data_IF_448414300667
#
_entry.id   IF_448414300667
#
_cell.length_a   1.000
_cell.length_b   1.000
_cell.length_c   1.000
_cell.angle_alpha   90.00
_cell.angle_beta   90.00
_cell.angle_gamma   90.00
#
_symmetry.space_group_name_H-M   'P 1'
#
loop_
_entity.id
_entity.type
_entity.pdbx_description
1 polymer ?
#
# COMPACT_ATOMS: atom_id res chain seq x y z
N UNK A 1 -7.61 20.57 16.80
CA UNK A 1 -8.78 19.64 16.30
C UNK A 1 -8.12 18.40 16.49
N UNK A 2 -9.02 17.76 17.57
CA UNK A 2 -8.15 16.37 18.21
C UNK A 2 -9.25 15.64 17.52
N UNK A 3 -8.68 14.24 17.21
CA UNK A 3 -9.38 12.97 16.98
C UNK A 3 -9.54 11.81 17.62
N UNK A 4 -10.32 11.42 18.29
CA UNK A 4 -10.41 9.98 19.10
C UNK A 4 -11.06 8.81 18.05
N UNK A 5 -10.22 8.01 17.21
CA UNK A 5 -10.33 6.85 16.70
C UNK A 5 -11.09 5.57 17.61
N UNK A 6 -12.41 5.60 18.27
CA UNK A 6 -13.04 4.95 18.72
C UNK A 6 -12.79 3.27 18.22
N UNK A 7 -13.12 3.45 17.07
CA UNK A 7 -12.74 2.15 16.09
C UNK A 7 -12.20 2.52 15.02
N UNK A 8 -10.95 1.32 14.60
CA UNK A 8 -10.67 1.32 12.80
C UNK A 8 -10.68 0.50 12.09
N UNK A 9 -11.86 -0.90 12.60
CA UNK A 9 -11.83 -1.93 11.69
C UNK A 9 -13.19 -1.52 10.86
N UNK A 10 -13.25 -2.59 9.86
CA UNK A 10 -14.67 -2.54 9.01
C UNK A 10 -15.62 -2.33 9.74
N UNK A 11 -16.97 -1.90 9.14
CA UNK A 11 -18.21 -2.07 9.70
C UNK A 11 -18.80 -3.23 10.65
N UNK A 12 -18.25 -4.67 10.46
CA UNK A 12 -18.04 -5.91 10.76
C UNK A 12 -17.42 -5.83 12.12
N UNK A 13 -16.08 -5.16 12.48
CA UNK A 13 -15.12 -5.21 13.20
C UNK A 13 -13.97 -5.99 12.69
N UNK A 14 -13.20 -6.80 13.47
CA UNK A 14 -12.05 -7.09 13.23
C UNK A 14 -11.81 -8.01 14.78
N UNK A 15 -11.93 -9.33 15.12
CA UNK A 15 -12.50 -10.24 14.41
C UNK A 15 -13.92 -10.34 13.97
N UNK A 16 -14.27 -10.47 12.29
CA UNK A 16 -15.83 -10.57 11.77
C UNK A 16 -16.53 -11.53 12.60
N UNK A 17 -17.30 -11.06 12.91
CA UNK A 17 -18.67 -12.05 13.90
C UNK A 17 -18.49 -13.33 13.18
N UNK A 18 -18.48 -14.40 13.75
CA UNK A 18 -18.31 -15.80 12.75
C UNK A 18 -17.56 -16.19 12.12
N UNK A 19 -16.65 -15.66 12.30
CA UNK A 19 -15.48 -15.83 10.65
C UNK A 19 -14.33 -16.49 11.53
N UNK A 20 -14.21 -17.85 11.00
CA UNK A 20 -13.40 -18.95 11.47
C UNK A 20 -11.62 -18.58 10.95
N UNK A 21 -11.53 -17.76 10.23
CA UNK A 21 -9.91 -17.70 9.34
C UNK A 21 -9.04 -17.47 10.28
N UNK A 22 -7.18 -17.30 10.00
CA UNK A 22 -6.83 -17.19 11.04
C UNK A 22 -6.56 -15.57 11.43
N UNK A 23 -6.67 -15.02 10.10
CA UNK A 23 -6.34 -13.70 10.94
C UNK A 23 -7.65 -12.82 12.17
N UNK A 24 -8.72 -13.37 12.05
CA UNK A 24 -10.18 -13.38 13.15
C UNK A 24 -9.48 -14.00 14.51
N UNK A 25 -9.24 -15.33 14.31
CA UNK A 25 -8.49 -16.25 15.57
C UNK A 25 -7.83 -15.20 16.33
N UNK A 26 -6.54 -14.38 15.97
CA UNK A 26 -5.43 -13.87 16.27
C UNK A 26 -5.95 -12.22 16.51
N UNK A 27 -7.38 -12.25 15.88
CA UNK A 27 -7.17 -10.25 16.26
C UNK A 27 -7.89 -10.51 17.35
N UNK A 28 -7.53 -10.39 19.00
CA UNK A 28 -8.15 -10.08 20.59
C UNK A 28 -7.15 -9.45 21.10
N UNK A 29 -8.04 -9.06 22.04
CA UNK A 29 -7.41 -8.09 22.97
C UNK A 29 -7.16 -6.96 22.25
N UNK A 30 -5.73 -6.42 22.44
CA UNK A 30 -5.37 -5.30 22.08
C UNK A 30 -4.91 -5.28 20.28
N UNK A 31 -5.17 -6.27 20.16
CA UNK A 31 -5.23 -6.40 18.03
C UNK A 31 -6.79 -6.24 17.66
N UNK A 32 -7.47 -6.15 18.48
CA UNK A 32 -8.91 -5.89 17.81
C UNK A 32 -9.51 -5.08 17.88
N UNK A 33 -10.24 -4.73 17.03
CA UNK A 33 -10.75 -3.11 16.24
C UNK A 33 -12.34 -3.66 16.12
N UNK A 34 -12.96 -2.62 17.31
CA UNK A 34 -14.00 -2.16 16.48
C UNK A 34 -14.24 -1.50 15.16
N UNK A 35 -15.64 -1.72 15.01
CA UNK A 35 -16.48 -0.78 13.55
C UNK A 35 -16.15 0.78 13.77
N UNK A 36 -15.42 0.74 12.81
CA UNK A 36 -14.66 2.29 12.61
C UNK A 36 -15.95 3.56 12.88
N UNK A 37 -15.47 4.33 13.54
CA UNK A 37 -15.86 5.76 14.34
C UNK A 37 -15.26 6.09 14.89
N UNK A 38 -15.26 7.81 14.14
CA UNK A 38 -14.38 8.55 15.08
C UNK A 38 -15.19 10.01 15.59
N UNK A 39 -14.50 10.35 16.89
CA UNK A 39 -15.01 11.54 17.83
C UNK A 39 -13.84 13.01 17.37
N UNK A 40 -14.53 13.71 16.93
CA UNK A 40 -14.37 14.95 16.22
C UNK A 40 -14.19 15.75 17.38
N UNK A 41 -13.23 16.56 18.63
CA UNK A 41 -12.87 17.54 19.28
C UNK A 41 -14.75 17.31 20.08
N UNK A 42 -14.67 15.99 20.56
CA UNK A 42 -15.42 15.65 21.20
C UNK A 42 -17.49 16.13 20.93
N UNK A 43 -17.18 16.70 19.54
CA UNK A 43 -18.68 17.59 19.05
C UNK A 43 -19.05 16.98 17.96
N UNK A 44 -18.33 16.85 16.75
CA UNK A 44 -18.44 15.72 15.79
C UNK A 44 -18.56 13.61 15.91
N UNK A 45 -19.38 13.16 15.88
CA UNK A 45 -19.37 11.93 15.87
C UNK A 45 -18.94 11.39 13.80
N UNK A 46 -18.31 10.81 13.51
CA UNK A 46 -18.02 10.43 12.15
C UNK A 46 -18.61 8.62 12.19
N UNK A 47 -19.05 8.66 11.53
CA UNK A 47 -19.66 7.13 11.93
C UNK A 47 -20.39 6.62 13.04
N UNK A 48 -21.71 6.31 12.96
CA UNK A 48 -22.59 5.94 14.50
C UNK A 48 -22.58 4.59 14.48
N UNK A 49 -21.65 3.67 14.90
CA UNK A 49 -21.97 2.45 14.26
C UNK A 49 -22.10 1.42 16.16
N UNK A 50 -22.64 0.03 16.24
CA UNK A 50 -22.74 -0.85 17.11
C UNK A 50 -21.40 -0.62 18.36
N UNK A 51 -21.74 -0.26 19.57
CA UNK A 51 -20.90 0.10 20.69
C UNK A 51 -19.89 1.14 20.75
N UNK A 52 -20.41 2.10 19.82
CA UNK A 52 -19.43 3.32 19.57
C UNK A 52 -19.44 4.14 20.99
N UNK A 53 -20.49 4.01 21.98
CA UNK A 53 -21.00 4.61 23.23
C UNK A 53 -19.41 3.63 23.99
N UNK A 54 -19.41 2.67 24.16
CA UNK A 54 -18.34 1.80 25.06
C UNK A 54 -17.47 2.02 24.44
N UNK A 55 -17.30 2.24 23.30
CA UNK A 55 -15.89 2.57 22.80
C UNK A 55 -15.60 4.25 23.05
N UNK A 56 -15.95 4.78 23.01
CA UNK A 56 -15.59 6.23 23.64
C UNK A 56 -15.85 6.00 25.22
N UNK A 57 -16.43 5.27 26.05
CA UNK A 57 -15.98 5.21 27.06
C UNK A 57 -14.85 4.90 28.13
N UNK A 58 -14.22 3.90 27.11
CA UNK A 58 -12.72 3.10 26.93
C UNK A 58 -11.83 4.12 26.94
N UNK A 59 -12.22 4.88 25.89
CA UNK A 59 -11.20 6.09 25.22
C UNK A 59 -11.33 7.27 25.85
N UNK A 60 -12.14 7.33 27.25
CA UNK A 60 -12.01 8.26 28.80
C UNK A 60 -13.07 9.25 27.94
N UNK A 61 -13.91 9.00 26.43
CA UNK A 61 -14.36 10.25 25.85
C UNK A 61 -16.25 10.11 26.49
N UNK A 62 -17.51 10.91 26.68
CA UNK A 62 -18.54 10.73 26.80
C UNK A 62 -18.90 11.21 25.48
N UNK A 63 -19.94 10.41 24.79
CA UNK A 63 -20.26 10.67 23.71
C UNK A 63 -21.71 12.36 24.03
N UNK A 64 -21.79 12.36 25.34
CA UNK A 64 -22.84 13.25 25.51
C UNK A 64 -22.58 14.71 24.99
N UNK A 65 -21.32 15.56 24.84
CA UNK A 65 -20.84 16.81 24.24
C UNK A 65 -21.52 16.69 22.50
N UNK A 66 -21.54 15.05 22.04
CA UNK A 66 -21.75 15.67 20.73
C UNK A 66 -23.31 16.29 19.88
N UNK A 67 -22.69 16.98 19.36
CA UNK A 67 -23.81 18.10 18.82
C UNK A 67 -24.04 17.78 16.83
N UNK A 68 -23.65 16.93 16.26
CA UNK A 68 -23.70 16.19 15.02
C UNK A 68 -22.70 15.08 15.16
N UNK A 69 -23.99 13.90 14.16
CA UNK A 69 -23.82 12.61 13.99
C UNK A 69 -23.43 12.51 12.44
N UNK A 70 -22.66 12.11 11.72
CA UNK A 70 -22.05 12.14 10.43
C UNK A 70 -22.04 10.45 10.18
N UNK A 71 -22.95 9.87 8.79
CA UNK A 71 -22.92 8.59 8.45
C UNK A 71 -22.15 8.89 7.12
N UNK A 72 -21.05 8.31 6.73
CA UNK A 72 -20.72 8.07 5.90
C UNK A 72 -20.56 6.59 4.77
N UNK A 73 -21.91 5.74 5.10
CA UNK A 73 -21.86 4.82 4.28
C UNK A 73 -23.23 3.88 5.07
N UNK A 74 -24.22 3.43 3.82
CA UNK A 74 -25.35 2.70 4.46
C UNK A 74 -24.75 1.89 5.86
N UNK A 75 -25.61 1.99 6.65
CA UNK A 75 -25.40 0.83 7.50
C UNK A 75 -26.08 -0.24 7.44
N UNK A 76 -25.34 -1.66 6.22
CA UNK A 76 -25.97 -2.96 6.37
C UNK A 76 -26.12 -4.08 7.84
N UNK A 77 -26.38 -3.62 8.78
CA UNK A 77 -26.62 -3.69 10.47
C UNK A 77 -27.87 -3.62 10.58
N UNK A 78 -27.98 -4.59 11.87
CA UNK A 78 -28.97 -3.86 12.88
C UNK A 78 -28.97 -2.76 12.83
N UNK A 79 -30.23 -2.47 13.05
CA UNK A 79 -30.96 -0.57 13.55
C UNK A 79 -29.44 -0.16 14.50
N UNK A 80 -29.25 0.77 14.91
CA UNK A 80 -27.96 0.85 15.94
C UNK A 80 -29.32 1.93 16.90
N UNK A 81 -29.89 1.64 17.81
CA UNK A 81 -30.79 2.09 18.53
C UNK A 81 -29.53 3.49 18.46
N UNK A 82 -29.70 4.68 18.95
CA UNK A 82 -29.21 5.72 19.06
C UNK A 82 -29.46 5.63 20.53
N UNK A 83 -28.56 6.22 21.45
CA UNK A 83 -28.65 6.69 23.18
C UNK A 83 -29.22 7.34 23.05
N UNK A 84 -30.17 7.89 23.88
CA UNK A 84 -30.86 9.27 24.69
C UNK A 84 -29.98 10.35 24.86
N UNK A 85 -30.62 11.41 23.71
CA UNK A 85 -29.69 12.62 23.59
C UNK A 85 -28.57 12.86 22.47
N UNK A 86 -28.23 11.82 21.97
CA UNK A 86 -27.23 11.68 20.27
C UNK A 86 -28.40 12.55 19.36
N UNK A 87 -27.70 13.68 18.88
CA UNK A 87 -28.56 13.90 17.08
C UNK A 87 -28.83 12.91 16.90
N UNK A 88 -29.90 13.43 15.91
CA UNK A 88 -29.91 12.10 14.52
C UNK A 88 -28.75 12.20 13.44
N UNK A 89 -28.63 10.74 13.18
CA UNK A 89 -27.78 10.67 12.67
C UNK A 89 -28.15 10.95 11.08
N UNK A 90 -27.37 11.50 9.86
CA UNK A 90 -27.74 12.06 9.45
C UNK A 90 -26.44 11.64 7.84
N UNK A 91 -26.83 12.45 6.72
CA UNK A 91 -25.89 12.42 5.55
C UNK A 91 -25.74 13.52 4.94
N UNK A 92 -24.32 14.28 4.53
CA UNK A 92 -24.10 15.45 4.00
C UNK A 92 -24.77 14.85 2.66
N UNK A 93 -25.79 15.85 1.42
CA UNK A 93 -25.53 15.14 0.09
C UNK A 93 -24.07 15.57 -0.14
N UNK A 94 -23.67 14.98 -1.17
CA UNK A 94 -22.61 15.48 -2.10
C UNK A 94 -22.01 16.95 -3.20
N UNK A 95 -21.35 17.15 -2.26
CA UNK A 95 -20.83 18.45 -3.01
C UNK A 95 -21.38 19.74 -1.83
N UNK A 96 -22.06 19.52 -1.08
CA UNK A 96 -22.83 20.35 -0.06
C UNK A 96 -21.72 20.70 1.31
N UNK A 97 -21.69 21.65 2.04
CA UNK A 97 -20.99 22.04 3.08
C UNK A 97 -22.02 21.90 4.09
N UNK A 98 -21.69 21.68 5.63
CA UNK A 98 -22.30 21.63 6.70
C UNK A 98 -21.76 22.42 7.69
N UNK A 99 -21.78 23.96 8.02
CA UNK A 99 -21.35 24.22 9.17
C UNK A 99 -22.19 23.93 10.57
N UNK A 100 -21.35 23.27 11.22
CA UNK A 100 -21.49 22.72 12.74
C UNK A 100 -21.35 23.80 13.74
N UNK A 101 -22.21 23.26 14.55
CA UNK A 101 -22.29 24.61 16.12
C UNK A 101 -21.01 24.58 16.96
N UNK A 102 -20.00 23.39 16.91
CA UNK A 102 -18.90 23.73 17.23
C UNK A 102 -17.76 23.92 16.43
N UNK A 103 -17.96 25.26 15.50
CA UNK A 103 -17.33 26.05 14.70
C UNK A 103 -16.37 24.70 13.52
N UNK A 104 -17.05 23.82 13.40
CA UNK A 104 -16.28 22.70 12.40
C UNK A 104 -16.95 23.36 11.00
N UNK A 105 -16.53 23.12 9.51
CA UNK A 105 -16.77 22.97 8.88
C UNK A 105 -17.14 21.62 7.91
N UNK A 106 -17.57 20.95 7.64
CA UNK A 106 -17.86 19.14 6.86
C UNK A 106 -18.08 19.71 5.49
N UNK A 107 -17.51 19.13 4.95
CA UNK A 107 -17.98 19.17 3.15
C UNK A 107 -17.98 17.74 2.09
N UNK A 108 -19.10 16.97 2.02
CA UNK A 108 -19.33 15.94 1.45
C UNK A 108 -18.69 15.96 0.06
N UNK A 109 -17.76 15.24 -0.12
CA UNK A 109 -17.06 14.53 -1.10
C UNK A 109 -17.53 13.51 -1.54
N UNK A 110 -17.82 13.59 -3.17
CA UNK A 110 -18.37 12.39 -3.85
C UNK A 110 -17.22 11.37 -4.00
N UNK A 111 -18.02 9.77 -3.83
CA UNK A 111 -17.21 8.76 -3.69
C UNK A 111 -17.28 7.77 -4.96
N UNK A 112 -16.39 7.02 -5.71
CA UNK A 112 -16.72 6.44 -6.37
C UNK A 112 -17.55 4.91 -6.61
N UNK A 113 -18.01 4.84 -5.48
CA UNK A 113 -18.91 3.66 -4.29
C UNK A 113 -19.27 4.32 -3.64
N UNK A 114 -20.47 3.53 -3.09
CA UNK A 114 -21.89 4.06 -2.17
C UNK A 114 -21.22 4.39 -0.90
N UNK A 115 -21.37 5.77 -0.94
CA UNK A 115 -20.72 5.91 0.72
C UNK A 115 -20.67 7.69 -0.03
N UNK A 116 -20.46 8.47 1.24
CA UNK A 116 -19.97 9.90 1.07
C UNK A 116 -18.63 10.37 1.91
N UNK A 117 -17.55 10.56 1.58
CA UNK A 117 -16.34 10.66 2.40
C UNK A 117 -16.54 12.35 2.88
N UNK A 118 -16.17 12.34 3.88
CA UNK A 118 -15.84 14.22 4.60
C UNK A 118 -15.26 14.62 5.06
N UNK A 119 -14.50 15.42 4.38
CA UNK A 119 -13.66 17.00 4.59
C UNK A 119 -14.39 17.39 5.48
N UNK A 120 -13.36 17.44 6.80
CA UNK A 120 -13.70 18.38 8.04
C UNK A 120 -12.56 19.79 8.41
N UNK A 121 -13.12 20.56 8.68
CA UNK A 121 -11.98 21.68 8.53
C UNK A 121 -12.30 22.29 10.18
N UNK A 122 -11.54 21.93 10.99
CA UNK A 122 -11.65 22.37 12.66
C UNK A 122 -11.38 23.77 12.63
N UNK A 123 -11.83 24.25 13.40
CA UNK A 123 -11.82 26.11 13.79
C UNK A 123 -10.26 26.42 13.83
N UNK A 124 -9.75 25.80 13.64
CA UNK A 124 -7.73 26.14 13.95
C UNK A 124 -7.68 26.59 12.53
N UNK A 125 -8.27 26.13 11.39
CA UNK A 125 -7.89 25.48 10.16
C UNK A 125 -7.48 24.38 9.64
N UNK A 126 -7.32 23.59 10.44
CA UNK A 126 -7.16 21.83 10.43
C UNK A 126 -7.54 21.20 9.60
N UNK A 127 -6.78 20.58 8.75
CA UNK A 127 -7.92 19.75 7.50
C UNK A 127 -7.83 18.13 7.78
N UNK A 128 -8.79 17.73 7.72
CA UNK A 128 -9.18 16.19 7.84
C UNK A 128 -9.92 15.57 6.73
N UNK A 129 -9.24 14.63 6.12
CA UNK A 129 -9.72 13.89 4.98
C UNK A 129 -10.22 12.62 5.71
N UNK A 130 -11.56 11.85 5.57
CA UNK A 130 -12.22 11.11 6.00
C UNK A 130 -13.26 10.25 4.66
N UNK A 131 -12.31 8.85 4.82
CA UNK A 131 -13.22 8.32 3.35
C UNK A 131 -14.12 6.93 4.19
N UNK A 132 -15.26 6.28 3.12
CA UNK A 132 -15.69 5.32 3.62
C UNK A 132 -14.93 4.30 3.63
N UNK A 133 -15.73 2.68 3.77
CA UNK A 133 -14.94 1.71 3.50
C UNK A 133 -15.31 1.78 2.23
N UNK A 134 -14.05 0.97 1.45
CA UNK A 134 -14.12 0.46 0.06
C UNK A 134 -14.41 1.82 -0.77
N UNK A 135 -14.35 2.69 -0.20
CA UNK A 135 -14.61 4.33 -1.27
C UNK A 135 -13.30 5.16 -1.97
N UNK A 136 -12.63 6.02 -2.69
CA UNK A 136 -12.20 6.70 -3.47
C UNK A 136 -12.61 7.30 -4.08
N UNK A 137 -12.10 9.26 -3.93
CA UNK A 137 -13.03 10.30 -4.33
C UNK A 137 -13.82 9.88 -5.98
N UNK A 138 -14.37 10.51 -6.36
CA UNK A 138 -15.31 10.15 -7.69
C UNK A 138 -14.06 10.89 -8.80
N UNK A 139 -13.37 11.73 -8.11
CA UNK A 139 -12.71 12.74 -8.98
C UNK A 139 -11.79 13.98 -8.12
N UNK A 140 -10.91 13.98 -8.06
CA UNK A 140 -10.00 14.99 -7.31
C UNK A 140 -9.96 16.53 -8.44
N UNK A 141 -10.46 17.09 -9.15
CA UNK A 141 -10.62 18.40 -9.73
C UNK A 141 -11.02 19.46 -8.68
N UNK A 142 -11.82 19.10 -7.42
CA UNK A 142 -12.18 19.94 -6.43
C UNK A 142 -10.96 19.85 -5.44
N UNK A 143 -9.94 19.14 -5.23
CA UNK A 143 -8.83 18.99 -4.79
C UNK A 143 -7.56 19.82 -5.36
N UNK A 144 -7.76 19.83 -6.70
CA UNK A 144 -6.51 20.03 -7.02
C UNK A 144 -6.53 22.17 -7.23
N UNK A 145 -5.38 22.47 -6.29
CA UNK A 145 -4.48 23.70 -6.02
C UNK A 145 -5.18 23.82 -4.63
N UNK A 146 -5.80 22.58 -3.47
CA UNK A 146 -5.71 22.72 -2.40
C UNK A 146 -4.82 22.47 -1.47
N UNK A 147 -4.62 23.37 -0.28
CA UNK A 147 -3.15 23.18 0.69
C UNK A 147 -3.67 21.59 0.52
N UNK A 148 -2.56 20.84 1.01
CA UNK A 148 -2.64 19.27 1.28
C UNK A 148 -3.44 19.21 2.41
N UNK A 149 -4.52 17.75 2.82
CA UNK A 149 -4.97 17.88 3.87
C UNK A 149 -3.89 17.27 5.18
N UNK A 150 -4.19 18.25 6.28
CA UNK A 150 -2.83 17.65 7.47
C UNK A 150 -3.07 15.85 8.13
N UNK A 151 -4.70 15.67 7.64
CA UNK A 151 -4.55 14.16 8.20
C UNK A 151 -5.56 13.79 7.04
N UNK A 152 -5.28 12.52 6.83
CA UNK A 152 -6.29 11.42 6.10
C UNK A 152 -6.94 10.11 6.74
N UNK A 153 -7.77 10.07 7.21
CA UNK A 153 -8.21 8.14 7.71
C UNK A 153 -8.95 7.49 6.44
N UNK A 154 -8.34 6.31 5.80
CA UNK A 154 -9.14 5.57 4.61
C UNK A 154 -8.85 4.49 4.84
N UNK A 155 -9.49 3.43 3.73
CA UNK A 155 -8.89 1.50 3.51
C UNK A 155 -7.98 1.73 2.36
N UNK A 156 -6.67 1.99 3.66
CA UNK A 156 -5.35 1.86 2.84
C UNK A 156 -4.94 0.66 1.84
N UNK A 157 -5.11 -0.30 2.51
CA UNK A 157 -4.74 -1.68 2.29
C UNK A 157 -5.50 -2.18 0.90
N UNK A 158 -7.07 -1.82 1.46
CA UNK A 158 -8.44 -2.56 0.52
C UNK A 158 -8.87 -1.88 -0.47
N UNK A 159 -8.52 -0.12 -0.69
CA UNK A 159 -8.41 0.94 -1.88
C UNK A 159 -7.32 1.55 -1.73
N UNK A 160 -5.74 0.86 -2.28
CA UNK A 160 -4.88 1.72 -1.95
C UNK A 160 -4.68 2.62 -3.12
N UNK A 161 -5.45 2.47 -4.61
CA UNK A 161 -5.78 3.42 -5.48
C UNK A 161 -6.47 5.04 -5.18
N UNK A 162 -7.12 4.44 -4.07
CA UNK A 162 -7.68 5.86 -3.46
C UNK A 162 -6.61 6.95 -3.21
N UNK A 163 -5.78 6.58 -2.23
CA UNK A 163 -4.22 7.02 -1.62
C UNK A 163 -3.37 7.13 -3.09
N UNK A 164 -3.46 6.71 -3.87
CA UNK A 164 -2.93 6.82 -4.71
C UNK A 164 -3.42 7.98 -5.31
N UNK A 165 -4.70 8.31 -5.94
CA UNK A 165 -5.57 9.33 -6.54
C UNK A 165 -5.42 10.93 -5.84
N UNK A 166 -5.38 10.75 -4.15
CA UNK A 166 -5.21 12.05 -3.45
C UNK A 166 -3.32 12.38 -3.74
N UNK A 167 -2.45 11.63 -3.65
CA UNK A 167 -1.28 11.83 -4.18
C UNK A 167 -1.43 12.28 -5.30
N UNK A 168 -1.59 11.73 -6.00
CA UNK A 168 -2.30 12.40 -7.84
C UNK A 168 -2.29 14.17 -7.93
N UNK A 169 -3.37 13.92 -6.90
CA UNK A 169 -3.81 15.58 -7.10
C UNK A 169 -2.96 16.49 -6.20
N UNK A 170 -1.85 16.20 -5.22
CA UNK A 170 -1.46 17.11 -4.24
C UNK A 170 -2.50 16.60 -3.09
N UNK A 171 -3.54 16.18 -2.63
CA UNK A 171 -4.16 16.40 -1.66
C UNK A 171 -3.37 15.61 -0.48
N UNK A 172 -2.89 14.36 -0.98
CA UNK A 172 -1.61 13.91 0.38
C UNK A 172 -0.31 14.46 0.01
N UNK A 173 -0.01 14.58 0.74
CA UNK A 173 1.74 15.57 0.53
C UNK A 173 2.78 14.97 1.77
N UNK A 174 4.00 15.26 1.63
CA UNK A 174 5.21 14.39 2.45
C UNK A 174 4.34 15.35 3.98
N UNK A 175 3.87 15.82 4.43
CA UNK A 175 3.49 16.08 5.71
C UNK A 175 2.21 15.79 6.19
N UNK A 176 1.21 14.74 5.17
CA UNK A 176 -0.04 14.09 5.42
C UNK A 176 0.01 13.23 5.95
N UNK A 177 -0.68 13.08 7.79
CA UNK A 177 -0.49 12.27 8.15
C UNK A 177 -1.60 11.00 7.92
N UNK A 178 -1.03 10.05 7.48
CA UNK A 178 -2.36 8.90 6.90
C UNK A 178 -2.89 7.71 7.82
N UNK A 179 -3.72 7.48 8.53
CA UNK A 179 -3.89 6.49 9.16
C UNK A 179 -4.99 5.79 8.92
N UNK A 180 -4.22 4.59 8.61
CA UNK A 180 -5.22 3.13 8.46
C UNK A 180 -6.71 2.88 8.93
N UNK A 181 -7.52 3.19 8.49
CA UNK A 181 -8.92 2.42 9.17
C UNK A 181 -9.70 1.80 8.14
N UNK A 182 -10.55 1.11 8.54
CA UNK A 182 -11.34 -0.07 8.17
C UNK A 182 -10.77 -1.25 8.06
N UNK A 183 -9.89 -1.71 8.51
CA UNK A 183 -9.25 -2.87 8.86
C UNK A 183 -9.66 -3.71 8.86
N UNK A 184 -9.40 -5.13 8.02
CA UNK A 184 -10.41 -6.29 7.94
C UNK A 184 -8.97 -7.60 8.12
N UNK A 185 -9.74 -8.60 7.96
CA UNK A 185 -9.27 -9.89 8.23
C UNK A 185 -8.16 -10.12 6.82
N UNK A 186 -8.49 -9.49 6.16
CA UNK A 186 -7.22 -9.57 4.60
C UNK A 186 -5.86 -9.54 5.06
N UNK A 187 -6.07 -8.56 6.20
CA UNK A 187 -4.00 -8.54 6.51
C UNK A 187 -4.49 -8.86 8.11
N UNK A 188 -3.37 -9.64 8.77
CA UNK A 188 -3.19 -10.22 9.69
C UNK A 188 -2.79 -9.07 10.44
N UNK A 189 -3.08 -8.84 12.15
CA UNK A 189 -2.81 -7.61 12.76
C UNK A 189 -1.28 -8.00 13.25
N UNK A 190 -0.56 -6.72 13.71
CA UNK A 190 0.53 -6.79 14.23
C UNK A 190 1.42 -6.06 12.99
N UNK A 191 2.96 -6.98 12.86
CA UNK A 191 3.75 -6.84 11.91
C UNK A 191 4.05 -6.43 11.05
N UNK A 192 3.15 -7.25 10.27
CA UNK A 192 2.46 -7.76 8.97
C UNK A 192 2.01 -6.20 8.17
N UNK A 193 0.82 -5.90 9.46
CA UNK A 193 -0.20 -4.67 9.24
C UNK A 193 0.29 -3.50 9.13
N UNK A 194 1.59 -3.44 10.26
CA UNK A 194 2.36 -2.38 10.06
C UNK A 194 3.60 -2.10 9.10
N UNK A 195 4.07 -3.30 8.13
CA UNK A 195 5.20 -3.36 7.37
C UNK A 195 4.10 -2.53 6.00
N UNK A 196 3.09 -3.26 6.22
CA UNK A 196 2.08 -3.10 5.08
C UNK A 196 1.32 -1.45 4.87
N UNK A 197 1.07 -0.99 5.74
CA UNK A 197 0.64 0.93 6.13
C UNK A 197 1.98 1.07 5.92
N UNK A 198 3.52 1.15 6.17
CA UNK A 198 4.54 1.91 6.08
C UNK A 198 4.57 1.54 4.47
N UNK A 199 4.47 0.79 3.81
CA UNK A 199 4.86 0.87 2.36
C UNK A 199 3.80 1.62 1.86
N UNK A 200 2.55 1.57 2.40
CA UNK A 200 1.69 2.75 1.58
C UNK A 200 1.83 4.31 2.29
N UNK A 201 2.97 4.72 2.92
CA UNK A 201 3.12 5.48 3.31
C UNK A 201 2.21 6.01 4.75
N UNK A 202 1.60 4.94 5.23
CA UNK A 202 0.83 5.25 6.34
C UNK A 202 1.04 4.23 7.68
N UNK A 203 0.46 4.59 8.86
CA UNK A 203 0.38 4.01 10.01
C UNK A 203 -0.87 3.31 10.04
N UNK A 204 -1.39 2.38 10.96
CA UNK A 204 -2.37 1.92 11.72
C UNK A 204 -2.11 2.24 13.36
N UNK A 205 -3.25 2.28 13.72
CA UNK A 205 -3.38 2.78 15.14
C UNK A 205 -3.78 2.01 15.80
N UNK A 206 -3.95 1.78 17.43
CA UNK A 206 -5.09 0.73 18.29
C UNK A 206 -6.63 2.03 18.29
N UNK A 207 -7.31 1.03 18.76
CA UNK A 207 -8.53 1.61 18.96
C UNK A 207 -8.34 2.75 20.42
N UNK A 208 -9.36 3.87 20.56
CA UNK A 208 -8.96 4.61 21.77
C UNK A 208 -8.03 5.66 21.22
N UNK A 209 -7.08 5.57 20.05
CA UNK A 209 -6.12 6.74 20.47
C UNK A 209 -6.36 7.94 19.95
N UNK A 210 -6.18 8.61 20.63
CA UNK A 210 -6.15 10.15 20.43
C UNK A 210 -5.18 10.77 19.74
N UNK A 211 -5.61 11.37 18.29
CA UNK A 211 -4.49 11.90 17.54
C UNK A 211 -4.55 13.61 17.54
N UNK A 212 -3.63 14.30 17.25
CA UNK A 212 -4.02 15.50 16.58
C UNK A 212 -4.02 15.79 15.12
N UNK A 213 -4.98 16.78 14.74
CA UNK A 213 -4.26 17.40 13.30
C UNK A 213 -4.48 18.08 12.83
N UNK A 214 -2.83 18.30 12.33
CA UNK A 214 -1.68 19.19 12.12
C UNK A 214 -0.44 18.95 13.38
N UNK A 215 -0.46 18.35 13.75
CA UNK A 215 0.86 17.60 14.92
C UNK A 215 1.75 16.85 13.94
N UNK A 216 3.12 17.11 13.92
CA UNK A 216 3.94 16.32 12.71
C UNK A 216 3.96 14.93 13.52
N UNK A 217 3.87 14.20 12.70
CA UNK A 217 4.24 12.67 13.08
C UNK A 217 5.06 12.31 11.83
N UNK A 218 6.70 11.65 12.30
CA UNK A 218 7.00 11.01 11.29
C UNK A 218 6.57 10.01 10.83
N UNK A 219 6.04 10.28 8.90
CA UNK A 219 5.58 9.40 8.47
C UNK A 219 7.34 8.06 8.13
N UNK A 220 6.25 6.88 7.93
CA UNK A 220 7.63 6.01 7.27
C UNK A 220 8.05 6.74 6.12
N UNK A 221 9.04 6.59 6.46
CA UNK A 221 10.00 7.01 5.07
C UNK A 221 10.07 6.01 4.14
N UNK A 222 9.56 5.96 3.03
CA UNK A 222 9.10 4.76 1.49
C UNK A 222 10.30 4.59 1.39
N UNK A 223 10.99 3.22 0.94
CA UNK A 223 12.18 3.12 1.05
C UNK A 223 12.54 3.18 -0.42
N UNK A 224 13.61 3.83 -1.00
CA UNK A 224 13.65 4.48 -2.53
C UNK A 224 13.92 3.05 -3.47
N UNK A 225 14.41 1.65 -2.85
CA UNK A 225 15.12 1.18 -3.77
C UNK A 225 14.74 -0.52 -2.69
N UNK A 226 13.93 -1.26 -3.38
CA UNK A 226 13.06 -2.18 -2.35
C UNK A 226 13.51 -3.80 -3.40
N UNK A 227 14.40 -5.00 -2.99
CA UNK A 227 14.86 -5.68 -3.38
C UNK A 227 13.86 -6.81 -3.16
N UNK A 228 12.63 -7.71 -3.54
CA UNK A 228 12.13 -9.07 -3.55
C UNK A 228 12.13 -9.81 -3.87
N UNK A 229 12.83 -10.91 -2.98
CA UNK A 229 13.54 -12.28 -3.31
C UNK A 229 12.27 -13.26 -3.29
N UNK A 230 12.49 -14.46 -3.65
CA UNK A 230 11.71 -15.78 -3.57
C UNK A 230 12.05 -16.34 -4.15
N UNK A 231 11.40 -18.02 -3.90
CA UNK A 231 11.56 -19.15 -5.13
C UNK A 231 9.98 -19.12 -6.23
N UNK A 232 10.01 -19.86 -6.91
CA UNK A 232 8.95 -19.41 -7.75
C UNK A 232 7.75 -20.16 -7.31
N UNK A 233 6.76 -19.05 -7.49
CA UNK A 233 5.34 -19.51 -7.10
C UNK A 233 5.18 -19.02 -5.89
N UNK A 234 6.24 -18.21 -4.82
CA UNK A 234 6.38 -17.63 -3.49
C UNK A 234 5.27 -16.36 -2.95
N UNK A 235 5.17 -15.82 -4.19
CA UNK A 235 4.05 -14.21 -4.06
C UNK A 235 4.71 -13.05 -3.95
N UNK A 236 6.20 -13.51 -4.77
CA UNK A 236 7.26 -12.16 -4.38
C UNK A 236 6.77 -11.33 -6.03
N UNK A 237 6.12 -11.80 -6.87
CA UNK A 237 5.43 -10.46 -7.44
C UNK A 237 4.49 -9.84 -7.23
N UNK A 238 3.07 -10.40 -6.17
CA UNK A 238 2.37 -9.76 -5.36
C UNK A 238 2.94 -9.13 -4.42
N UNK A 239 3.89 -9.00 -3.39
CA UNK A 239 4.00 -8.53 -2.99
C UNK A 239 5.47 -7.35 -3.24
N UNK A 240 5.90 -6.62 -4.73
CA UNK A 240 6.08 -6.37 -5.13
C UNK A 240 5.10 -5.12 -5.37
N UNK A 241 3.90 -5.64 -6.41
CA UNK A 241 2.87 -5.12 -6.32
C UNK A 241 1.94 -3.94 -5.11
N UNK A 242 2.04 -4.46 -4.30
CA UNK A 242 1.63 -4.12 -3.40
C UNK A 242 2.35 -2.93 -2.30
N UNK A 243 3.87 -3.14 -2.87
CA UNK A 243 4.29 -1.66 -2.50
C UNK A 243 4.45 -0.75 -3.13
N UNK A 244 3.60 -0.91 -4.36
CA UNK A 244 3.22 0.71 -5.61
C UNK A 244 2.14 1.26 -5.79
N UNK A 245 0.83 -0.03 -5.29
CA UNK A 245 0.13 0.22 -5.36
C UNK A 245 -1.08 1.61 -4.67
N UNK A 246 -0.13 2.47 -3.83
CA UNK A 246 -0.44 3.74 -3.51
C UNK A 246 0.73 4.50 -4.39
N UNK A 247 1.09 4.34 -4.91
CA UNK A 247 1.77 5.16 -6.02
C UNK A 247 0.85 5.95 -7.34
N UNK A 248 0.52 7.02 -7.56
CA UNK A 248 0.06 7.80 -8.54
C UNK A 248 0.01 6.73 -10.09
N UNK A 249 1.47 6.80 -10.48
CA UNK A 249 1.82 6.11 -11.63
C UNK A 249 3.00 5.09 -11.26
N UNK A 250 2.91 4.18 -11.99
CA UNK A 250 3.92 2.91 -12.03
C UNK A 250 4.33 2.42 -13.48
N UNK A 251 5.52 2.32 -13.71
CA UNK A 251 6.42 1.61 -14.33
C UNK A 251 6.57 0.46 -14.45
N UNK A 252 5.94 -0.75 -15.06
CA UNK A 252 5.79 -2.25 -14.94
C UNK A 252 6.84 -3.04 -15.89
N UNK A 253 7.99 -3.20 -15.79
CA UNK A 253 8.80 -3.69 -16.85
C UNK A 253 8.99 -4.97 -16.40
N UNK A 254 8.33 -5.51 -17.76
CA UNK A 254 8.38 -7.41 -17.67
C UNK A 254 9.57 -7.66 -18.28
N UNK A 255 11.16 -8.30 -17.85
CA UNK A 255 12.14 -9.12 -18.58
C UNK A 255 12.26 -10.00 -19.13
N UNK A 256 10.97 -10.67 -19.08
CA UNK A 256 10.39 -11.62 -19.78
C UNK A 256 10.05 -12.06 -21.38
N UNK A 257 9.85 -10.90 -21.76
CA UNK A 257 9.55 -10.76 -23.04
C UNK A 257 8.00 -11.49 -23.37
N UNK A 258 7.64 -11.64 -24.61
CA UNK A 258 6.88 -12.25 -25.42
C UNK A 258 7.75 -13.41 -25.62
N UNK A 259 7.32 -15.06 -25.05
CA UNK A 259 7.80 -16.09 -25.46
C UNK A 259 6.44 -16.31 -26.65
N UNK A 260 7.14 -16.51 -27.97
CA UNK A 260 6.01 -16.85 -29.15
C UNK A 260 5.93 -18.46 -29.07
N UNK A 261 4.07 -18.77 -28.94
CA UNK A 261 3.71 -19.87 -29.32
C UNK A 261 3.49 -20.41 -27.67
N UNK A 262 3.97 -19.74 -26.59
CA UNK A 262 3.39 -20.15 -25.14
C UNK A 262 1.80 -19.60 -24.77
N UNK A 263 1.02 -20.70 -25.14
CA UNK A 263 -0.59 -19.93 -24.47
C UNK A 263 -0.93 -20.09 -23.01
N UNK A 264 0.08 -20.50 -22.20
CA UNK A 264 -0.16 -20.76 -20.80
C UNK A 264 0.71 -19.06 -20.53
N UNK A 265 1.67 -19.01 -21.06
CA UNK A 265 2.32 -18.01 -20.63
C UNK A 265 1.80 -16.41 -21.34
N UNK A 266 1.38 -16.33 -21.84
CA UNK A 266 0.62 -15.35 -22.95
C UNK A 266 -0.96 -15.31 -21.73
N UNK A 267 -2.04 -16.23 -21.18
CA UNK A 267 -2.98 -16.66 -20.43
C UNK A 267 -2.35 -15.53 -19.11
N UNK A 268 -1.31 -16.16 -18.31
CA UNK A 268 -0.87 -15.71 -17.45
C UNK A 268 -0.36 -14.55 -17.47
N UNK A 269 0.34 -13.57 -18.29
CA UNK A 269 0.71 -12.35 -18.38
C UNK A 269 -0.70 -11.27 -18.39
N UNK A 270 -1.68 -11.75 -19.22
CA UNK A 270 -3.25 -11.42 -19.43
C UNK A 270 -3.52 -11.41 -17.78
N UNK A 271 -3.98 -12.43 -16.90
CA UNK A 271 -4.53 -11.76 -15.99
C UNK A 271 -4.12 -11.05 -14.65
N UNK A 272 -2.20 -11.10 -14.91
CA UNK A 272 -1.11 -10.27 -14.23
C UNK A 272 -1.66 -8.58 -14.89
N UNK A 273 -1.71 -8.55 -16.09
CA UNK A 273 -1.78 -6.92 -16.48
C UNK A 273 -3.82 -6.76 -15.66
N UNK A 274 -4.79 -7.49 -16.33
CA UNK A 274 -5.67 -7.20 -15.64
C UNK A 274 -6.02 -6.73 -14.02
N UNK A 275 -5.05 -7.19 -13.08
CA UNK A 275 -4.95 -7.23 -11.88
C UNK A 275 -4.50 -6.03 -11.65
N UNK A 276 -3.47 -5.25 -12.53
CA UNK A 276 -2.69 -4.14 -12.02
C UNK A 276 -3.83 -2.68 -12.01
N UNK A 277 -3.35 -1.91 -11.20
CA UNK A 277 -4.09 -0.66 -11.42
C UNK A 277 -3.91 0.24 -13.08
N UNK A 278 -4.99 0.72 -13.42
CA UNK A 278 -4.96 1.11 -14.60
C UNK A 278 -4.08 2.30 -14.82
N UNK A 279 -3.37 2.96 -13.84
CA UNK A 279 -2.77 3.72 -14.14
C UNK A 279 -0.77 3.13 -14.12
N UNK A 280 -0.88 2.12 -14.48
CA UNK A 280 -0.33 1.42 -14.51
C UNK A 280 0.52 1.38 -16.00
N UNK A 281 1.56 1.43 -16.71
CA UNK A 281 2.20 1.43 -17.81
C UNK A 281 3.16 0.23 -17.55
N UNK A 282 3.01 -1.42 -18.53
CA UNK A 282 3.76 -2.08 -18.78
C UNK A 282 4.80 -1.85 -20.24
N UNK A 283 6.01 -1.69 -19.49
CA UNK A 283 6.96 -2.35 -20.98
C UNK A 283 7.75 -3.44 -20.92
N UNK A 284 7.68 -4.46 -21.81
CA UNK A 284 8.34 -5.36 -22.14
C UNK A 284 9.85 -5.03 -22.49
N UNK A 285 10.83 -5.18 -21.72
CA UNK A 285 12.05 -4.84 -22.30
C UNK A 285 13.35 -5.64 -21.19
N UNK A 286 14.57 -5.92 -21.62
CA UNK A 286 15.95 -6.14 -21.15
C UNK A 286 16.80 -4.82 -20.63
N UNK A 287 16.68 -3.90 -20.94
CA UNK A 287 17.26 -2.27 -21.05
C UNK A 287 17.12 -1.71 -19.71
N UNK A 288 17.46 -2.14 -18.74
CA UNK A 288 16.97 -1.51 -17.60
C UNK A 288 18.18 -0.50 -16.80
N UNK A 289 19.14 -0.67 -17.52
CA UNK A 289 20.03 0.58 -17.20
C UNK A 289 19.63 1.96 -17.40
N UNK A 290 18.82 2.47 -18.56
CA UNK A 290 18.70 3.79 -19.75
C UNK A 290 17.46 3.95 -18.42
N UNK A 291 16.63 3.13 -18.30
CA UNK A 291 15.39 3.17 -17.34
C UNK A 291 15.47 3.40 -16.21
N UNK A 292 16.35 3.01 -15.65
CA UNK A 292 16.73 3.97 -14.16
C UNK A 292 17.75 4.81 -13.74
N UNK A 293 18.36 5.19 -14.95
CA UNK A 293 19.06 6.53 -15.10
C UNK A 293 18.28 7.78 -15.17
N UNK A 294 16.92 7.70 -16.31
CA UNK A 294 16.10 8.73 -16.82
C UNK A 294 15.31 8.87 -15.45
N UNK A 295 14.85 9.81 -15.13
CA UNK A 295 13.60 10.46 -13.72
C UNK A 295 12.41 10.19 -14.89
N UNK A 296 11.25 9.63 -13.51
CA UNK A 296 10.75 9.04 -13.80
C UNK A 296 9.23 8.64 -12.85
N UNK A 297 8.36 7.74 -13.16
CA UNK A 297 7.67 7.41 -12.26
C UNK A 297 8.15 6.78 -11.22
N UNK A 298 7.02 5.73 -9.94
CA UNK A 298 7.60 4.28 -9.60
C UNK A 298 7.83 3.03 -11.19
N UNK A 299 8.98 2.18 -10.44
CA UNK A 299 9.62 1.47 -11.39
C UNK A 299 9.43 -0.07 -10.67
N UNK A 300 8.57 -0.85 -11.13
CA UNK A 300 8.44 -2.76 -10.62
C UNK A 300 9.50 -3.30 -11.82
N UNK A 301 10.67 -3.81 -11.68
CA UNK A 301 11.09 -5.12 -12.38
C UNK A 301 10.82 -6.46 -12.41
N UNK A 302 10.24 -7.11 -12.68
CA UNK A 302 10.37 -8.12 -12.67
C UNK A 302 10.75 -9.26 -14.17
N UNK A 303 11.73 -10.09 -14.23
CA UNK A 303 12.25 -10.12 -12.72
C UNK A 303 13.81 -10.17 -12.76
N UNK A 304 15.00 -10.24 -12.67
CA UNK A 304 16.23 -10.15 -12.57
C UNK A 304 16.83 -11.23 -12.75
N UNK A 305 16.12 -12.43 -12.40
CA UNK A 305 16.74 -13.52 -13.28
C UNK A 305 16.41 -13.69 -14.92
N UNK A 306 15.00 -12.97 -15.05
CA UNK A 306 15.17 -13.24 -16.90
C UNK A 306 16.18 -12.48 -17.29
N UNK A 307 16.18 -11.12 -16.77
CA UNK A 307 17.26 -10.04 -17.15
C UNK A 307 18.56 -10.71 -17.48
N UNK A 308 18.93 -11.37 -16.08
CA UNK A 308 20.28 -12.32 -16.51
C UNK A 308 20.32 -13.34 -17.27
N UNK A 309 19.03 -13.86 -17.82
CA UNK A 309 19.61 -14.73 -18.41
C UNK A 309 19.58 -14.16 -20.01
N UNK A 310 18.77 -13.23 -20.57
CA UNK A 310 19.07 -12.05 -21.59
C UNK A 310 20.12 -11.90 -21.94
N UNK A 311 21.29 -11.28 -20.58
CA UNK A 311 22.28 -10.66 -20.29
C UNK A 311 23.48 -11.96 -20.48
N UNK A 312 22.87 -13.31 -20.08
CA UNK A 312 23.94 -14.19 -20.55
C UNK A 312 23.52 -14.79 -21.90
N UNK A 313 22.89 -14.75 -22.55
CA UNK A 313 22.20 -15.27 -23.94
C UNK A 313 23.55 -14.10 -24.96
N UNK A 314 23.26 -12.78 -24.39
CA UNK A 314 24.00 -11.71 -25.55
C UNK A 314 25.78 -11.86 -25.25
N UNK A 315 25.97 -12.47 -24.28
CA UNK A 315 27.52 -12.51 -24.25
C UNK A 315 28.11 -13.93 -24.48
N UNK A 316 27.07 -14.67 -24.81
CA UNK A 316 27.74 -16.27 -25.57
C UNK A 316 27.87 -16.51 -24.07
N UNK A 317 27.27 -16.44 -22.88
CA UNK A 317 27.27 -16.91 -21.32
C UNK A 317 27.30 -18.46 -21.41
N UNK A 318 26.34 -19.70 -22.33
CA UNK A 318 26.00 -20.71 -22.23
C UNK A 318 26.97 -21.41 -23.15
N UNK A 319 28.02 -20.88 -23.84
CA UNK A 319 29.30 -21.62 -24.06
C UNK A 319 30.28 -21.60 -23.44
N UNK A 320 30.82 -22.90 -23.30
CA UNK A 320 32.00 -22.96 -22.55
C UNK A 320 33.22 -21.93 -22.66
N UNK A 321 33.64 -22.37 -24.19
CA UNK A 321 34.91 -21.90 -24.44
C UNK A 321 34.42 -20.00 -24.87
N UNK A 322 33.27 -19.68 -24.93
CA UNK A 322 33.30 -17.69 -25.25
C UNK A 322 33.03 -17.68 -23.49
N UNK A 323 32.56 -18.08 -22.76
CA UNK A 323 32.68 -18.06 -21.06
C UNK A 323 34.17 -17.56 -20.41
N UNK A 324 34.60 -18.54 -20.75
CA UNK A 324 36.14 -19.16 -20.64
C UNK A 324 37.08 -17.71 -21.05
N UNK A 325 37.20 -16.94 -22.34
CA UNK A 325 37.55 -16.09 -23.26
C UNK A 325 37.07 -14.80 -22.75
N UNK A 326 35.71 -14.42 -23.10
CA UNK A 326 35.30 -12.86 -22.25
C UNK A 326 33.92 -13.01 -22.50
N UNK A 327 33.37 -13.85 -22.36
CA UNK A 327 31.69 -13.79 -22.01
C UNK A 327 32.03 -13.54 -20.44
N UNK A 328 32.77 -14.13 -19.27
CA UNK A 328 32.03 -13.24 -18.00
C UNK A 328 32.82 -12.33 -17.99
N UNK A 329 34.03 -11.75 -18.64
CA UNK A 329 34.03 -9.97 -18.49
C UNK A 329 32.81 -9.36 -18.82
N UNK A 330 32.65 -9.25 -20.34
CA UNK A 330 31.18 -8.92 -20.50
C UNK A 330 30.17 -8.71 -19.39
N UNK A 331 29.87 -10.41 -18.87
CA UNK A 331 28.62 -10.12 -18.31
C UNK A 331 28.85 -9.37 -16.89
N UNK A 332 29.92 -9.43 -16.48
CA UNK A 332 30.21 -8.72 -15.18
C UNK A 332 30.17 -6.86 -15.78
N UNK A 333 30.68 -6.47 -16.99
CA UNK A 333 30.42 -4.98 -17.16
C UNK A 333 28.84 -5.14 -17.04
N UNK A 334 27.95 -5.56 -17.56
CA UNK A 334 26.89 -5.50 -17.73
C UNK A 334 26.08 -5.55 -16.29
N UNK A 335 27.04 -6.59 -15.78
CA UNK A 335 25.97 -6.31 -14.10
C UNK A 335 26.50 -5.03 -13.54
N UNK A 336 27.62 -4.95 -13.47
CA UNK A 336 28.20 -3.78 -13.00
C UNK A 336 27.67 -2.02 -13.16
N UNK A 337 27.33 -2.01 -14.65
CA UNK A 337 26.42 -1.47 -15.24
C UNK A 337 24.86 -1.15 -14.40
N UNK A 338 24.01 -2.73 -14.69
CA UNK A 338 23.07 -2.41 -14.18
C UNK A 338 23.02 -1.70 -12.11
N UNK A 339 23.74 -2.72 -11.94
CA UNK A 339 23.87 -1.86 -10.15
C UNK A 339 24.29 -0.52 -9.74
N UNK A 340 25.07 0.06 -10.98
CA UNK A 340 25.69 1.31 -10.76
C UNK A 340 24.42 2.43 -11.32
N UNK A 341 23.20 1.87 -11.98
CA UNK A 341 21.83 2.22 -12.60
C UNK A 341 21.15 2.01 -11.34
N UNK A 342 20.51 1.00 -10.40
CA UNK A 342 20.30 0.90 -9.32
C UNK A 342 20.75 2.12 -8.07
N UNK A 343 22.07 2.39 -8.21
CA UNK A 343 22.64 3.39 -7.20
C UNK A 343 22.48 4.38 -7.61
N UNK A 344 22.01 4.91 -8.70
CA UNK A 344 22.18 6.07 -9.16
C UNK A 344 20.54 6.52 -9.25
N UNK A 345 19.95 5.65 -9.17
CA UNK A 345 18.40 6.03 -9.35
C UNK A 345 17.96 7.03 -8.53
N UNK A 346 16.76 7.89 -9.13
CA UNK A 346 16.42 8.99 -7.87
C UNK A 346 14.57 8.12 -8.21
N UNK A 347 14.39 7.32 -8.65
CA UNK A 347 12.88 6.45 -8.64
C UNK A 347 12.76 6.17 -7.29
N UNK A 348 11.37 5.67 -7.02
CA UNK A 348 11.42 4.85 -5.94
C UNK A 348 10.88 3.57 -7.11
N UNK A 349 11.85 2.25 -6.56
CA UNK A 349 11.83 1.36 -7.55
C UNK A 349 11.55 -0.16 -6.74
N UNK A 350 11.15 -1.02 -7.29
CA UNK A 350 10.99 -2.39 -6.61
C UNK A 350 11.75 -3.46 -7.89
N UNK A 351 12.58 -4.44 -7.28
CA UNK A 351 13.43 -4.99 -8.02
C UNK A 351 12.97 -6.56 -7.39
N UNK A 352 11.83 -7.32 -8.50
CA UNK A 352 11.77 -8.45 -7.91
C UNK A 352 13.19 -9.56 -8.60
N UNK A 353 13.49 -10.73 -7.79
CA UNK A 353 14.43 -11.77 -8.46
C UNK A 353 14.23 -13.00 -7.84
N UNK A 354 14.52 -14.20 -8.05
CA UNK A 354 14.34 -15.24 -7.52
C UNK A 354 15.69 -15.81 -7.25
N UNK A 355 15.33 -16.38 -6.12
CA UNK A 355 16.12 -17.38 -4.77
C UNK A 355 16.06 -18.61 -5.48
N UNK A 356 17.34 -19.25 -5.86
CA UNK A 356 17.94 -20.27 -6.74
C UNK A 356 18.31 -20.94 -5.78
N UNK A 357 19.68 -20.45 -5.04
CA UNK A 357 20.55 -21.05 -4.55
C UNK A 357 20.54 -22.34 -3.49
N UNK A 358 19.26 -21.99 -2.62
CA UNK A 358 18.87 -23.20 -1.48
C UNK A 358 18.28 -24.29 -2.01
N UNK A 359 19.12 -24.83 -3.15
CA UNK A 359 18.26 -26.23 -3.67
C UNK A 359 20.09 -27.03 -3.94
N UNK A 360 19.53 -28.19 -4.65
CA UNK A 360 20.59 -29.03 -4.80
C UNK A 360 21.30 -28.27 -6.27
N UNK A 361 22.54 -28.85 -6.25
CA UNK A 361 23.83 -28.07 -6.96
C UNK A 361 23.33 -28.78 -8.71
N UNK A 362 23.13 -27.82 -9.50
CA UNK A 362 22.72 -28.13 -10.93
C UNK A 362 23.87 -29.34 -11.56
N UNK A 363 23.48 -30.34 -12.14
CA UNK A 363 23.88 -31.22 -12.75
C UNK A 363 24.37 -30.71 -14.00
N UNK A 364 23.90 -29.35 -14.69
CA UNK A 364 25.03 -28.94 -15.57
C UNK A 364 25.73 -27.79 -15.21
N UNK A 365 26.65 -27.75 -16.39
CA UNK A 365 27.67 -26.59 -15.97
C UNK A 365 26.88 -25.15 -16.26
N UNK A 366 25.74 -24.90 -17.43
CA UNK A 366 25.17 -23.93 -17.84
C UNK A 366 23.99 -23.73 -16.43
N UNK A 367 23.75 -24.91 -15.58
CA UNK A 367 22.84 -24.43 -14.41
C UNK A 367 23.44 -23.96 -13.26
N UNK A 368 24.88 -24.37 -12.89
CA UNK A 368 25.51 -24.17 -12.01
C UNK A 368 26.20 -22.52 -11.74
N UNK A 369 26.17 -22.58 -13.46
CA UNK A 369 26.86 -20.93 -13.65
C UNK A 369 25.77 -19.79 -13.50
N UNK A 370 24.23 -19.96 -14.04
CA UNK A 370 23.34 -19.36 -14.01
C UNK A 370 22.89 -19.36 -12.51
N UNK A 371 22.45 -19.92 -11.69
CA UNK A 371 22.42 -20.46 -10.37
C UNK A 371 23.68 -19.15 -9.84
N UNK A 372 24.91 -19.47 -9.85
CA UNK A 372 26.29 -18.73 -9.31
C UNK A 372 25.99 -17.29 -9.54
N UNK A 373 25.92 -16.43 -10.68
CA UNK A 373 26.00 -15.86 -11.25
C UNK A 373 24.96 -14.76 -10.99
N UNK A 374 23.38 -15.67 -10.22
CA UNK A 374 22.46 -15.07 -9.96
C UNK A 374 22.20 -14.87 -8.96
N UNK A 375 22.97 -15.61 -7.80
CA UNK A 375 23.44 -15.37 -6.78
C UNK A 375 24.36 -13.96 -6.26
N UNK A 376 25.66 -13.99 -7.28
CA UNK A 376 26.35 -12.71 -7.54
C UNK A 376 25.07 -11.50 -7.64
N UNK A 377 24.30 -11.37 -8.71
CA UNK A 377 23.71 -10.30 -9.29
C UNK A 377 22.54 -10.02 -7.47
N UNK A 378 21.94 -11.11 -7.39
CA UNK A 378 21.70 -10.73 -6.06
C UNK A 378 21.94 -9.91 -4.66
N UNK A 379 22.94 -10.32 -4.67
CA UNK A 379 24.10 -10.02 -3.62
C UNK A 379 24.37 -8.24 -3.83
N UNK A 380 24.44 -8.48 -5.15
CA UNK A 380 25.50 -6.60 -5.66
C UNK A 380 23.76 -5.83 -5.49
N UNK A 381 22.66 -6.38 -5.73
CA UNK A 381 21.55 -5.28 -6.22
C UNK A 381 21.07 -5.04 -4.83
N UNK A 382 21.31 -6.09 -3.59
CA UNK A 382 20.75 -6.12 -2.36
C UNK A 382 21.81 -5.18 -1.79
N UNK A 383 22.89 -4.95 -2.14
CA UNK A 383 23.68 -3.95 -1.91
C UNK A 383 23.60 -2.67 -1.50
N UNK A 384 22.60 -2.50 -3.05
CA UNK A 384 22.16 -0.64 -3.17
C UNK A 384 20.98 -0.87 -2.65
N UNK A 385 19.85 -1.72 -2.08
CA UNK A 385 18.77 -1.35 -2.26
C UNK A 385 18.81 -0.85 -0.02
N UNK A 386 17.82 0.02 0.19
CA UNK A 386 17.68 -0.26 1.32
C UNK A 386 17.03 -0.90 2.24
N UNK A 387 15.90 -1.51 1.51
CA UNK A 387 14.80 -2.78 1.87
C UNK A 387 15.39 -4.51 1.04
N UNK A 388 15.56 -5.04 1.63
CA UNK A 388 15.56 -6.97 1.04
C UNK A 388 14.42 -7.56 2.09
N UNK A 389 13.80 -8.12 0.82
CA UNK A 389 12.52 -9.31 1.73
C UNK A 389 12.77 -10.72 0.86
N UNK A 390 12.97 -11.53 1.76
CA UNK A 390 12.23 -12.67 1.35
C UNK A 390 10.95 -13.19 1.51
N UNK A 391 10.78 -13.51 0.15
CA UNK A 391 9.08 -13.93 0.39
C UNK A 391 8.82 -15.74 0.14
N UNK A 392 8.04 -16.16 1.04
CA UNK A 392 8.08 -17.85 1.21
C UNK A 392 6.49 -18.13 1.40
N UNK A 393 5.76 -19.11 0.88
CA UNK A 393 4.19 -19.43 0.71
C UNK A 393 3.59 -18.09 1.16
N UNK A 394 3.63 -16.66 0.16
CA UNK A 394 3.11 -15.31 0.38
C UNK A 394 3.13 -14.84 1.32
N UNK A 395 4.49 -14.76 2.78
CA UNK A 395 4.61 -14.56 3.68
C UNK A 395 6.06 -13.69 3.15
N UNK A 396 6.12 -12.33 3.39
CA UNK A 396 7.28 -11.68 3.53
C UNK A 396 8.56 -11.34 4.77
N UNK A 397 9.72 -11.85 4.97
CA UNK A 397 10.40 -11.70 5.92
C UNK A 397 11.21 -10.64 5.52
N UNK A 398 11.80 -9.28 6.42
CA UNK A 398 12.78 -8.71 6.33
C UNK A 398 13.97 -9.24 6.63
N UNK A 399 14.73 -8.92 5.67
CA UNK A 399 16.28 -9.48 5.49
C UNK A 399 16.91 -8.54 5.82
N UNK A 400 16.65 -6.83 5.24
CA UNK A 400 16.99 -5.66 5.26
C UNK A 400 16.17 -4.40 5.52
N UNK A 401 16.60 -3.79 6.45
CA UNK A 401 15.21 -2.36 6.45
C UNK A 401 15.39 -1.71 8.00
#
# INVERSE_FOLDING_TARGET
>A
MELTLLGTGTPAGLPRPGCPCAACAVSVGTRSRAATAVLVDGALLLDLTPGAVLAGARAGHSLAGVRQVLLTHPHDGPAVELPPGLPAAGRVPDGRELAVISGHRVRAVPMDAPGTGYEVTGPDGGRLLYLPPGGAPAGTNHLTGQRPYDMVLADVLGRPEAVARLRASGAIGTATDVIAVHLDHDTPPGRELERRCAAAGARAVPDGTTVTVGEYHAVPDLPRRTLVLGGARSGKSLEAERRLESFPEVVYVATGGKRDGDAEWAQRVGLHRERRPASWRTLETCELAPLLAEPGPALLVDCLALWLTDAMDRVGAWDDAVWAGQGQHRLRDRVAELVAAVRATRRPVVLVSNEVGSGIVPATASGRRFRDELGRLNAAVAGECEHVLLVVAGQATVLKG
#
